data_IF_969636340954
#
_entry.id   IF_969636340954
#
_cell.length_a   1.000
_cell.length_b   1.000
_cell.length_c   1.000
_cell.angle_alpha   90.00
_cell.angle_beta   90.00
_cell.angle_gamma   90.00
#
_symmetry.space_group_name_H-M   'P 1'
#
loop_
_entity.id
_entity.type
_entity.pdbx_description
1 polymer ?
#
# COMPACT_ATOMS: atom_id res chain seq x y z
N UNK A 1 0.26 22.51 -0.18
CA UNK A 1 0.54 21.40 -1.62
C UNK A 1 0.89 20.26 -1.33
N UNK A 2 2.08 20.31 -0.71
CA UNK A 2 2.66 18.93 0.07
C UNK A 2 1.50 18.08 0.71
N UNK A 3 0.41 18.12 1.32
CA UNK A 3 -0.44 17.24 1.68
C UNK A 3 -1.05 16.29 0.77
N UNK A 4 -1.26 17.07 -0.38
CA UNK A 4 -2.41 16.41 -1.82
C UNK A 4 -1.06 15.47 -2.18
N UNK A 5 0.10 15.67 -2.05
CA UNK A 5 1.25 15.01 -3.03
C UNK A 5 1.56 13.53 -2.02
N UNK A 6 1.06 13.85 -0.98
CA UNK A 6 1.19 12.48 0.23
C UNK A 6 0.33 11.86 -0.06
N UNK A 7 -1.07 12.74 0.29
CA UNK A 7 -2.32 11.73 -0.16
C UNK A 7 -2.13 10.77 -1.42
N UNK A 8 -1.86 11.56 -2.72
CA UNK A 8 -1.56 11.20 -4.22
C UNK A 8 -0.77 9.70 -3.56
N UNK A 9 0.27 9.28 -3.18
CA UNK A 9 1.69 9.03 -3.31
C UNK A 9 0.81 7.99 -2.01
N UNK A 10 -0.14 8.24 -1.12
CA UNK A 10 -0.29 7.12 -0.42
C UNK A 10 -1.94 6.12 -0.92
N UNK A 11 -2.41 6.73 -1.73
CA UNK A 11 -3.31 6.08 -2.60
C UNK A 11 -2.90 5.33 -4.03
N UNK A 12 -1.84 6.03 -4.66
CA UNK A 12 -1.01 5.04 -5.57
C UNK A 12 -0.22 3.84 -5.10
N UNK A 13 0.40 4.09 -3.41
CA UNK A 13 0.83 2.82 -2.79
C UNK A 13 -0.48 1.89 -2.19
N UNK A 14 -1.68 2.22 -1.65
CA UNK A 14 -2.55 1.46 -1.65
C UNK A 14 -3.54 0.42 -2.87
N UNK A 15 -3.05 1.51 -4.35
CA UNK A 15 -3.55 0.94 -4.99
C UNK A 15 -2.61 -0.14 -5.70
N UNK A 16 -1.52 -0.39 -5.54
CA UNK A 16 -0.55 -1.05 -6.07
C UNK A 16 -0.64 -2.30 -4.93
N UNK A 17 -0.60 -2.28 -3.55
CA UNK A 17 -0.96 -3.55 -2.72
C UNK A 17 -2.17 -3.85 -3.12
N UNK A 18 -3.30 -3.64 -3.48
CA UNK A 18 -4.40 -3.88 -4.07
C UNK A 18 -4.40 -4.59 -5.29
N UNK A 19 -3.56 -4.85 -6.28
CA UNK A 19 -3.33 -4.80 -7.66
C UNK A 19 -2.61 -6.42 -7.46
N UNK A 20 -1.57 -6.39 -6.03
CA UNK A 20 -0.68 -7.35 -6.08
C UNK A 20 -1.64 -8.42 -5.34
N UNK A 21 -2.86 -8.41 -4.58
CA UNK A 21 -3.76 -8.96 -3.19
C UNK A 21 -4.75 -9.46 -4.45
N UNK A 22 -5.42 -8.98 -5.34
CA UNK A 22 -6.13 -9.04 -6.91
C UNK A 22 -5.32 -10.20 -7.75
N UNK A 23 -4.15 -10.16 -7.99
CA UNK A 23 -3.19 -11.18 -8.90
C UNK A 23 -3.38 -12.14 -7.67
N UNK A 24 -2.86 -12.18 -6.66
CA UNK A 24 -2.85 -13.33 -5.48
C UNK A 24 -4.14 -13.97 -5.76
N UNK A 25 -5.46 -13.80 -5.77
CA UNK A 25 -6.71 -14.04 -5.59
C UNK A 25 -6.64 -14.68 -6.59
N UNK A 26 -6.90 -14.14 -7.84
CA UNK A 26 -6.87 -14.83 -9.12
C UNK A 26 -6.32 -15.95 -9.45
N UNK A 27 -4.81 -16.18 -9.00
CA UNK A 27 -3.96 -17.11 -9.13
C UNK A 27 -3.78 -18.34 -7.86
N UNK A 28 -4.48 -17.35 -6.76
CA UNK A 28 -4.63 -19.12 -5.80
C UNK A 28 -5.39 -20.48 -6.15
N UNK A 29 -4.67 -20.87 -5.57
CA UNK A 29 -5.20 -22.34 -5.26
C UNK A 29 -5.73 -22.87 -4.39
N UNK A 30 -7.29 -24.40 -3.76
CA UNK A 30 -7.84 -24.26 -2.94
C UNK A 30 -6.93 -24.02 -1.42
N UNK A 31 -5.58 -24.64 -1.48
CA UNK A 31 -4.97 -24.59 -0.13
C UNK A 31 -4.59 -22.68 0.46
N UNK A 32 -4.35 -21.63 -0.68
CA UNK A 32 -3.96 -20.75 -0.63
C UNK A 32 -4.82 -19.35 -0.85
N UNK A 33 -6.40 -19.99 -1.44
CA UNK A 33 -7.36 -19.13 -1.58
C UNK A 33 -7.56 -18.49 -0.43
N UNK A 34 -7.90 -19.08 1.06
CA UNK A 34 -8.18 -18.40 1.89
C UNK A 34 -7.40 -17.19 2.89
N UNK A 35 -5.38 -17.49 2.12
CA UNK A 35 -5.14 -16.32 2.58
C UNK A 35 -5.08 -15.23 1.60
N UNK A 36 -5.08 -15.51 0.21
CA UNK A 36 -5.76 -14.46 -0.84
C UNK A 36 -6.54 -13.71 -0.17
N UNK A 37 -7.87 -14.44 -0.04
CA UNK A 37 -9.09 -13.49 0.43
C UNK A 37 -8.84 -12.55 1.53
N UNK A 38 -8.35 -12.87 2.50
CA UNK A 38 -7.73 -12.44 3.69
C UNK A 38 -6.84 -11.19 3.64
N UNK A 39 -5.97 -11.22 2.41
CA UNK A 39 -5.14 -10.07 1.81
C UNK A 39 -5.85 -9.76 0.85
N UNK A 40 -6.79 -9.78 0.10
CA UNK A 40 -7.54 -8.98 -0.55
C UNK A 40 -8.25 -7.69 0.04
N UNK A 41 -9.22 -8.74 1.02
CA UNK A 41 -9.76 -8.25 1.89
C UNK A 41 -9.20 -6.31 2.72
N UNK A 42 -7.79 -7.23 3.35
CA UNK A 42 -7.31 -6.26 4.15
C UNK A 42 -6.75 -4.98 3.62
N UNK A 43 -6.13 -5.30 1.85
CA UNK A 43 -5.78 -4.38 1.06
C UNK A 43 -6.80 -3.35 0.97
N UNK A 44 -7.99 -3.80 0.50
CA UNK A 44 -9.48 -3.32 -0.07
C UNK A 44 -9.67 -2.28 1.22
N UNK A 45 -9.73 -2.68 2.16
CA UNK A 45 -9.94 -1.38 3.33
C UNK A 45 -8.98 -0.57 3.35
N UNK A 46 -7.65 -0.78 3.44
CA UNK A 46 -6.56 0.20 3.50
C UNK A 46 -6.47 1.09 1.90
N UNK A 47 -7.20 0.85 1.18
CA UNK A 47 -7.59 1.01 -0.60
C UNK A 47 -8.82 2.27 -0.20
N UNK A 48 -9.80 1.67 0.60
CA UNK A 48 -10.66 2.88 1.02
C UNK A 48 -10.29 3.92 1.95
N UNK A 49 -9.41 3.16 2.78
CA UNK A 49 -9.30 4.51 3.87
C UNK A 49 -8.02 5.55 3.26
N UNK A 50 -7.48 4.97 2.21
CA UNK A 50 -6.26 6.16 1.16
C UNK A 50 -7.14 7.27 0.47
N UNK A 51 -8.75 6.97 0.31
CA UNK A 51 -9.41 7.65 0.02
C UNK A 51 -10.00 8.93 0.68
N UNK A 52 -9.98 8.80 2.05
CA UNK A 52 -10.64 9.24 3.15
C UNK A 52 -9.88 10.97 2.89
N UNK A 53 -8.77 10.82 2.67
CA UNK A 53 -7.67 12.37 2.82
C UNK A 53 -7.90 13.34 2.11
N UNK A 54 -8.74 12.96 1.15
CA UNK A 54 -9.55 13.80 -0.36
C UNK A 54 -10.92 14.61 0.08
N UNK A 55 -11.60 13.89 1.08
CA UNK A 55 -12.81 14.32 1.21
C UNK A 55 -12.56 15.01 2.97
N UNK A 56 -11.88 14.31 3.75
CA UNK A 56 -11.78 14.97 4.73
C UNK A 56 -10.29 15.32 4.85
N UNK A 57 -10.01 16.77 5.14
CA UNK A 57 -8.52 17.46 5.19
C UNK A 57 -8.01 17.46 6.78
N UNK A 58 -7.11 15.88 7.18
CA UNK A 58 -7.05 15.91 8.08
C UNK A 58 -5.41 15.23 8.20
N UNK A 59 -4.32 15.92 9.09
CA UNK A 59 -2.91 15.51 8.67
C UNK A 59 -2.89 14.98 9.35
N UNK A 60 -3.34 14.66 10.44
CA UNK A 60 -3.21 13.46 11.59
C UNK A 60 -3.60 12.06 11.04
N UNK A 61 -4.83 11.91 10.52
CA UNK A 61 -5.10 10.75 9.66
C UNK A 61 -4.70 10.68 8.30
N UNK A 62 -3.81 11.38 7.50
CA UNK A 62 -2.84 11.00 6.98
C UNK A 62 -2.03 10.62 7.21
N UNK A 63 -1.29 10.59 8.04
CA UNK A 63 0.33 10.31 9.09
C UNK A 63 -0.38 8.80 8.57
N UNK A 64 -1.81 8.60 9.74
CA UNK A 64 -1.96 7.13 9.64
C UNK A 64 -1.74 6.17 8.81
N UNK A 65 -2.49 6.50 8.20
CA UNK A 65 -2.50 5.98 6.70
C UNK A 65 -1.43 5.58 5.63
N UNK A 66 -0.79 6.80 5.83
CA UNK A 66 0.70 7.01 5.31
C UNK A 66 1.88 5.90 5.61
N UNK A 67 1.77 6.12 7.10
CA UNK A 67 2.85 4.90 8.08
C UNK A 67 1.93 3.52 7.58
N UNK A 68 0.80 3.47 7.96
CA UNK A 68 0.05 2.14 7.58
C UNK A 68 0.40 1.19 6.47
N UNK A 69 0.82 2.04 5.37
CA UNK A 69 0.76 2.02 3.73
C UNK A 69 2.41 1.82 3.61
N UNK A 70 3.01 2.52 3.93
CA UNK A 70 4.92 2.25 4.29
C UNK A 70 4.84 0.88 4.66
N UNK A 71 4.28 0.13 6.05
CA UNK A 71 4.79 -0.61 6.31
C UNK A 71 3.99 -1.85 5.78
N UNK A 72 2.96 -1.69 4.98
CA UNK A 72 2.30 -3.24 4.02
C UNK A 72 3.15 -3.31 2.81
N UNK A 73 3.68 -2.03 2.09
CA UNK A 73 4.65 -2.30 0.91
C UNK A 73 6.06 -2.30 1.63
N UNK A 74 6.45 -2.54 2.85
CA UNK A 74 7.74 -2.51 3.08
C UNK A 74 7.61 -4.53 3.18
N UNK A 75 6.19 -4.94 3.91
CA UNK A 75 6.03 -6.39 3.93
C UNK A 75 5.83 -7.03 2.82
N UNK A 76 5.29 -6.26 2.05
CA UNK A 76 4.92 -7.25 0.47
C UNK A 76 6.41 -7.06 -0.35
N UNK A 77 7.22 -5.95 -0.36
CA UNK A 77 8.80 -6.33 -0.98
C UNK A 77 9.33 -7.48 -0.14
N UNK A 78 9.32 -7.19 1.20
CA UNK A 78 10.16 -8.87 1.32
C UNK A 78 9.34 -9.96 1.13
N UNK A 79 7.76 -10.07 1.23
CA UNK A 79 7.47 -11.08 0.07
C UNK A 79 7.93 -11.43 -1.35
N UNK A 80 7.78 -10.62 -1.99
CA UNK A 80 8.57 -10.09 -3.33
C UNK A 80 9.81 -10.97 -3.48
N UNK A 81 10.62 -10.51 -2.80
CA UNK A 81 12.08 -11.02 -2.43
C UNK A 81 11.97 -12.70 -2.73
N UNK A 82 11.37 -13.16 -1.66
CA UNK A 82 11.34 -14.53 -0.98
C UNK A 82 10.52 -15.40 -2.33
N UNK A 83 9.68 -15.13 -3.37
CA UNK A 83 8.96 -15.62 -3.60
C UNK A 83 10.10 -15.06 -5.21
N UNK A 84 11.05 -14.79 -5.32
CA UNK A 84 12.23 -13.91 -6.49
C UNK A 84 11.44 -13.47 -7.87
N UNK A 85 9.96 -12.41 -7.43
CA UNK A 85 9.56 -12.26 -8.44
C UNK A 85 10.03 -10.55 -8.43
N UNK A 86 11.03 -10.19 -9.33
CA UNK A 86 11.51 -8.90 -9.28
C UNK A 86 10.62 -7.55 -9.18
N UNK A 87 9.12 -8.01 -10.19
CA UNK A 87 8.33 -6.94 -9.94
C UNK A 87 7.72 -6.75 -8.95
N UNK A 88 7.14 -7.90 -7.99
CA UNK A 88 6.79 -7.87 -6.88
C UNK A 88 7.75 -7.40 -5.93
N UNK A 89 9.01 -7.53 -5.86
CA UNK A 89 9.90 -6.60 -4.75
C UNK A 89 10.02 -5.31 -5.16
N UNK A 90 10.30 -4.70 -6.46
CA UNK A 90 10.55 -3.50 -6.71
C UNK A 90 9.74 -2.38 -6.65
N UNK A 91 8.47 -3.15 -7.19
CA UNK A 91 7.11 -2.09 -7.29
C UNK A 91 7.01 -1.84 -5.22
N UNK A 92 6.46 -2.47 -4.89
CA UNK A 92 6.10 -2.17 -3.24
C UNK A 92 7.52 -1.36 -2.66
N UNK A 93 8.68 -1.62 -2.91
CA UNK A 93 9.99 -1.16 -2.23
C UNK A 93 9.42 0.57 -3.12
N UNK A 94 9.60 0.86 -3.85
CA UNK A 94 9.89 1.68 -4.50
C UNK A 94 8.70 2.88 -4.06
N UNK A 95 7.43 2.28 -4.31
CA UNK A 95 6.02 2.94 -3.70
C UNK A 95 6.66 2.94 -1.84
N UNK A 96 6.82 2.29 -1.33
CA UNK A 96 7.24 2.40 0.21
C UNK A 96 8.51 3.71 0.03
N UNK A 97 9.58 3.56 -0.37
CA UNK A 97 10.56 4.76 0.01
C UNK A 97 9.95 6.18 -0.80
N UNK A 98 9.28 6.37 -2.04
CA UNK A 98 8.81 7.54 -1.93
C UNK A 98 7.65 8.05 -1.37
N UNK A 99 6.47 7.05 -0.64
CA UNK A 99 5.93 7.48 0.01
C UNK A 99 5.96 7.83 1.77
N UNK A 100 7.23 7.25 1.71
CA UNK A 100 8.39 7.65 3.13
C UNK A 100 8.95 9.23 3.23
N UNK A 101 9.47 9.31 1.60
CA UNK A 101 9.56 10.62 1.35
C UNK A 101 9.15 11.92 1.59
N UNK A 102 7.50 11.02 0.91
CA UNK A 102 6.28 12.22 1.00
C UNK A 102 5.91 12.70 2.51
N UNK A 103 6.16 11.31 3.33
CA UNK A 103 5.42 11.70 4.51
C UNK A 103 6.73 12.40 5.09
N UNK A 104 7.87 12.43 5.02
CA UNK A 104 8.83 12.71 5.86
C UNK A 104 8.57 14.82 5.48
N UNK A 105 8.49 15.13 3.96
CA UNK A 105 8.26 16.54 3.82
C UNK A 105 6.77 16.91 4.25
N UNK A 106 6.04 15.83 4.66
CA UNK A 106 4.71 17.01 4.93
C UNK A 106 4.81 16.74 6.74
N UNK A 107 5.81 16.10 7.47
CA UNK A 107 6.31 16.34 9.09
C UNK A 107 7.25 17.25 8.98
N UNK A 108 7.74 18.46 8.06
CA UNK A 108 8.45 18.93 8.14
C UNK A 108 8.09 20.50 7.79
#
# INVERSE_FOLDING_TARGET
MIYYICAVMTFISASVSLGFSLVAYKQATTESLTNAMYAFSRSFALWIGAVIPFFYHTVAYLYMIAIAMILVQFFDGLIGVKIKNRLKTFGPFVTAAANLVCLILLFI
#
